data_IF_846746573393
#
_entry.id   IF_846746573393
#
_cell.length_a   1.000
_cell.length_b   1.000
_cell.length_c   1.000
_cell.angle_alpha   90.00
_cell.angle_beta   90.00
_cell.angle_gamma   90.00
#
_symmetry.space_group_name_H-M   'P 1'
#
loop_
_entity.id
_entity.type
_entity.pdbx_description
1 polymer ?
#
# COMPACT_ATOMS: atom_id res chain seq x y z
N UNK A 1 9.42 -1.58 -7.97
CA UNK A 1 9.02 -0.38 -7.13
C UNK A 1 9.03 -0.66 -5.31
N UNK A 2 9.77 1.06 -5.11
CA UNK A 2 10.45 0.89 -3.72
C UNK A 2 9.47 0.86 -2.98
N UNK A 3 9.25 0.20 -1.67
CA UNK A 3 8.11 0.31 -0.58
C UNK A 3 7.61 1.65 -0.69
N UNK A 4 6.41 1.66 -0.93
CA UNK A 4 5.33 2.49 -1.33
C UNK A 4 5.06 3.14 -2.08
N UNK A 5 5.85 2.53 -3.26
CA UNK A 5 5.01 2.43 -4.90
C UNK A 5 4.56 1.12 -6.08
N UNK A 6 3.60 1.35 -6.32
CA UNK A 6 3.18 0.40 -7.39
C UNK A 6 3.02 1.11 -9.22
N UNK A 7 2.72 0.17 -10.01
CA UNK A 7 1.87 0.23 -11.00
C UNK A 7 2.98 0.42 -12.20
N UNK A 8 3.07 0.69 -13.34
CA UNK A 8 3.74 0.82 -14.63
C UNK A 8 4.58 1.89 -14.33
N UNK A 9 5.33 1.62 -14.06
CA UNK A 9 7.24 2.29 -13.81
C UNK A 9 7.30 3.28 -12.82
N UNK A 10 6.54 2.64 -11.41
CA UNK A 10 6.22 3.08 -9.95
C UNK A 10 5.81 4.34 -9.81
N UNK A 11 5.01 4.69 -10.97
CA UNK A 11 4.55 6.21 -10.55
C UNK A 11 3.32 6.64 -9.93
N UNK A 12 2.57 5.09 -9.19
CA UNK A 12 1.38 5.52 -8.04
C UNK A 12 1.91 5.44 -7.19
N UNK A 13 1.75 5.86 -5.73
CA UNK A 13 1.95 5.90 -4.54
C UNK A 13 1.69 4.74 -3.50
N UNK A 14 1.33 4.21 -2.56
CA UNK A 14 0.82 2.98 -2.03
C UNK A 14 0.04 4.06 -0.93
N UNK A 15 -0.62 3.94 -0.69
CA UNK A 15 -2.12 4.49 0.53
C UNK A 15 -1.26 4.70 2.16
N UNK A 16 -0.77 6.02 2.13
CA UNK A 16 0.10 6.13 3.67
C UNK A 16 -1.22 5.34 4.91
N UNK A 17 -2.39 4.92 4.53
CA UNK A 17 -3.03 4.20 5.20
C UNK A 17 -3.01 2.80 5.36
N UNK A 18 -2.55 1.91 4.69
CA UNK A 18 -1.48 0.77 4.12
C UNK A 18 -0.73 0.46 5.57
N UNK A 19 -1.58 -0.61 6.36
CA UNK A 19 -0.52 -1.43 7.28
C UNK A 19 1.23 -1.57 6.92
N UNK A 20 2.02 -0.96 8.14
CA UNK A 20 3.55 -0.89 7.71
C UNK A 20 4.24 -1.93 8.39
N UNK A 21 4.63 -2.86 8.72
CA UNK A 21 5.59 -3.52 9.13
C UNK A 21 7.11 -3.34 8.69
N UNK A 22 7.63 -2.76 9.74
CA UNK A 22 9.04 -2.23 9.72
C UNK A 22 10.34 -2.62 8.41
N UNK A 23 9.90 -3.93 7.58
CA UNK A 23 10.63 -4.54 6.67
C UNK A 23 9.70 -5.20 5.54
N UNK A 24 8.26 -4.64 5.90
CA UNK A 24 7.31 -5.22 4.28
C UNK A 24 6.94 -4.44 3.34
N UNK A 25 6.41 -4.49 2.07
CA UNK A 25 6.23 -3.56 1.53
C UNK A 25 5.25 -3.62 2.06
N UNK A 26 4.49 -2.15 2.04
CA UNK A 26 3.10 -1.26 2.56
C UNK A 26 1.76 -1.85 1.28
N UNK A 27 2.15 -2.05 0.32
CA UNK A 27 1.39 -2.45 -0.98
C UNK A 27 1.70 -2.98 -1.74
N UNK A 28 0.88 -3.87 -2.75
CA UNK A 28 1.23 -4.78 -4.10
C UNK A 28 1.79 -3.70 -4.86
N UNK A 29 3.11 -4.14 -5.38
CA UNK A 29 3.70 -3.36 -6.17
C UNK A 29 3.29 -3.56 -7.85
N UNK A 30 2.62 -4.42 -8.07
CA UNK A 30 1.93 -4.54 -9.63
C UNK A 30 0.53 -3.94 -9.07
N UNK A 31 -0.68 -4.03 -8.37
CA UNK A 31 -1.90 -3.61 -8.12
C UNK A 31 -1.99 -2.21 -7.45
N UNK A 32 -1.17 -1.75 -6.16
CA UNK A 32 -1.43 -1.20 -5.09
C UNK A 32 -2.07 -1.45 -4.27
N UNK A 33 -2.70 -2.72 -4.28
CA UNK A 33 -3.30 -3.12 -2.80
C UNK A 33 -2.42 -3.38 -1.48
N UNK A 34 -2.84 -2.95 -0.26
CA UNK A 34 -1.91 -3.16 0.71
C UNK A 34 -2.27 -4.70 1.43
N UNK A 35 -0.84 -4.73 1.55
CA UNK A 35 -0.39 -6.20 1.68
C UNK A 35 -0.82 -6.83 3.15
N UNK A 36 -1.03 -5.88 4.02
CA UNK A 36 -0.86 -5.95 5.20
C UNK A 36 -2.13 -5.45 5.99
N UNK A 37 -3.43 -5.20 4.83
CA UNK A 37 -4.43 -4.50 5.31
C UNK A 37 -4.18 -2.78 5.98
N UNK A 38 -5.05 -2.46 6.48
CA UNK A 38 -5.32 -1.02 7.19
C UNK A 38 -4.99 -0.60 8.00
N UNK A 39 -4.37 0.40 8.32
CA UNK A 39 -3.92 1.16 9.95
C UNK A 39 -5.20 1.33 10.20
N UNK A 40 -5.55 1.04 11.92
CA UNK A 40 -7.25 0.96 12.45
C UNK A 40 -7.84 1.84 11.93
N UNK A 41 -9.21 1.72 11.65
CA UNK A 41 -9.73 2.90 11.63
C UNK A 41 -10.52 2.80 9.54
N UNK A 42 -8.95 2.61 9.04
CA UNK A 42 -9.18 2.42 7.38
C UNK A 42 -9.50 0.96 6.88
N UNK A 43 -10.29 1.06 5.82
CA UNK A 43 -11.05 0.11 5.21
C UNK A 43 -10.80 0.44 3.61
N UNK A 44 -10.97 -0.69 2.72
CA UNK A 44 -11.26 -1.04 1.42
C UNK A 44 -9.34 -1.33 1.10
N UNK A 45 -9.71 -2.11 -0.06
CA UNK A 45 -8.27 -2.60 -0.60
C UNK A 45 -6.79 -1.93 -0.71
N UNK A 46 -7.15 -0.74 -0.94
CA UNK A 46 -6.34 0.86 -0.54
C UNK A 46 -6.31 1.13 0.43
N UNK A 47 -7.13 0.86 1.48
CA UNK A 47 -7.31 1.65 2.68
C UNK A 47 -7.41 3.41 2.95
N UNK A 48 -9.03 3.67 1.79
CA UNK A 48 -9.10 5.05 1.43
C UNK A 48 -9.93 5.36 2.13
N UNK A 49 -11.01 4.45 2.58
CA UNK A 49 -11.95 4.83 3.34
C UNK A 49 -11.82 4.51 4.79
#
# INVERSE_FOLDING_TARGET
CAAGTFGHGCSSSCSKNCESSANKSMCNPETGVCVQGCKSGFAGQYCEN
#
